data_IF_051624553018
#
_entry.id   IF_051624553018
#
_cell.length_a   1.000
_cell.length_b   1.000
_cell.length_c   1.000
_cell.angle_alpha   90.00
_cell.angle_beta   90.00
_cell.angle_gamma   90.00
#
_symmetry.space_group_name_H-M   'P 1'
#
loop_
_entity.id
_entity.type
_entity.pdbx_description
1 polymer ?
#
# COMPACT_ATOMS: atom_id res chain seq x y z
N UNK A 1 6.10 -16.25 -21.88
CA UNK A 1 6.28 -14.81 -20.77
C UNK A 1 5.95 -14.91 -19.98
N UNK A 2 6.73 -14.98 -18.59
CA UNK A 2 6.51 -15.47 -17.45
C UNK A 2 7.46 -14.47 -16.15
N UNK A 3 8.10 -13.25 -17.25
CA UNK A 3 9.03 -12.46 -16.71
C UNK A 3 7.91 -11.28 -16.16
N UNK A 4 7.40 -10.73 -16.70
CA UNK A 4 6.29 -9.77 -16.36
C UNK A 4 5.52 -9.85 -14.94
N UNK A 5 5.35 -11.75 -14.54
CA UNK A 5 4.29 -11.53 -13.34
C UNK A 5 5.50 -11.30 -11.82
N UNK A 6 6.62 -11.51 -12.58
CA UNK A 6 7.94 -11.57 -11.40
C UNK A 6 8.09 -10.08 -10.78
N UNK A 7 8.00 -9.23 -12.15
CA UNK A 7 8.99 -8.14 -11.84
C UNK A 7 7.34 -6.75 -11.60
N UNK A 8 6.54 -7.30 -12.05
CA UNK A 8 4.96 -6.66 -11.15
C UNK A 8 4.96 -7.04 -10.16
N UNK A 9 5.17 -8.18 -9.19
CA UNK A 9 5.03 -8.58 -7.93
C UNK A 9 6.34 -7.63 -7.15
N UNK A 10 7.66 -7.35 -7.74
CA UNK A 10 8.62 -6.26 -7.27
C UNK A 10 7.89 -5.39 -6.93
N UNK A 11 7.56 -4.83 -8.37
CA UNK A 11 6.70 -3.27 -7.84
C UNK A 11 5.98 -3.32 -6.77
N UNK A 12 5.39 -4.04 -6.69
CA UNK A 12 4.06 -4.32 -5.51
C UNK A 12 4.28 -4.06 -4.80
N UNK A 13 5.51 -5.05 -4.20
CA UNK A 13 5.79 -5.29 -2.87
C UNK A 13 6.40 -4.25 -2.52
N UNK A 14 7.57 -3.43 -3.58
CA UNK A 14 7.84 -2.03 -3.33
C UNK A 14 6.73 -0.45 -2.87
N UNK A 15 6.02 -0.62 -3.58
CA UNK A 15 4.80 -0.27 -3.64
C UNK A 15 3.93 0.23 -1.90
N UNK A 16 3.71 -1.20 -1.47
CA UNK A 16 3.42 -1.38 -0.58
C UNK A 16 3.89 -0.91 0.63
N UNK A 17 5.91 -1.13 0.22
CA UNK A 17 6.22 -0.94 1.63
C UNK A 17 6.62 0.62 1.71
N UNK A 18 6.47 1.20 0.41
CA UNK A 18 6.78 3.23 0.49
C UNK A 18 4.96 3.34 1.21
N UNK A 19 3.80 2.80 0.83
CA UNK A 19 2.68 3.07 1.85
C UNK A 19 3.13 2.77 2.49
N UNK A 20 3.28 1.60 3.51
CA UNK A 20 3.78 1.40 5.00
C UNK A 20 4.49 2.01 5.38
N UNK A 21 5.65 3.09 5.12
CA UNK A 21 6.44 4.12 5.80
C UNK A 21 5.31 5.36 5.58
N UNK A 22 4.96 6.06 4.81
CA UNK A 22 4.14 7.16 4.85
C UNK A 22 2.46 6.90 5.91
N UNK A 23 2.24 5.72 6.10
CA UNK A 23 1.20 5.20 6.89
C UNK A 23 1.96 5.72 8.32
N UNK A 24 2.77 5.09 8.91
CA UNK A 24 3.52 5.20 9.83
C UNK A 24 4.04 6.78 10.13
N UNK A 25 4.11 7.62 9.18
CA UNK A 25 4.44 9.12 9.29
C UNK A 25 2.91 10.06 9.64
N UNK A 26 1.96 9.98 9.13
CA UNK A 26 0.47 10.03 9.09
C UNK A 26 0.10 9.78 10.32
N UNK A 27 0.19 8.44 10.86
CA UNK A 27 -0.23 8.01 12.21
C UNK A 27 -0.07 9.06 13.18
N UNK A 28 1.38 9.82 13.73
CA UNK A 28 2.08 10.54 13.84
C UNK A 28 1.27 12.03 14.18
N UNK A 29 1.40 12.53 12.40
CA UNK A 29 0.88 13.48 12.30
C UNK A 29 -0.75 13.92 12.25
N UNK A 30 -1.94 12.89 12.12
CA UNK A 30 -2.96 12.98 12.20
C UNK A 30 -3.79 13.41 13.67
N UNK A 31 -3.30 13.50 14.40
CA UNK A 31 -3.28 13.69 15.71
C UNK A 31 -3.42 15.04 15.93
N UNK A 32 -2.20 16.17 14.54
CA UNK A 32 -2.64 17.71 14.70
C UNK A 32 -3.35 17.87 13.57
N UNK A 33 -3.77 17.29 12.52
CA UNK A 33 -4.33 17.92 11.28
C UNK A 33 -5.21 16.85 10.82
N UNK A 34 -6.14 17.40 10.25
CA UNK A 34 -7.80 16.46 10.06
C UNK A 34 -7.30 16.44 8.70
N UNK A 35 -6.66 16.87 7.84
CA UNK A 35 -5.99 16.88 6.28
C UNK A 35 -4.99 15.95 6.24
N UNK A 36 -4.19 15.49 7.37
CA UNK A 36 -3.62 14.13 7.78
C UNK A 36 -4.12 13.04 8.44
N UNK A 37 -5.13 13.72 9.01
CA UNK A 37 -6.10 12.04 9.72
C UNK A 37 -6.61 11.56 7.94
N UNK A 38 -7.56 12.45 7.50
CA UNK A 38 -8.10 11.96 5.85
C UNK A 38 -7.09 11.40 4.77
N UNK A 39 -5.70 11.95 5.13
CA UNK A 39 -5.15 11.26 4.00
C UNK A 39 -4.62 9.58 4.81
N UNK A 40 -4.67 9.54 6.07
CA UNK A 40 -4.34 8.08 6.70
C UNK A 40 -5.63 7.46 6.69
N UNK A 41 -6.52 8.00 6.68
CA UNK A 41 -7.75 6.76 6.20
C UNK A 41 -7.98 6.34 4.61
N UNK A 42 -7.32 7.33 3.69
CA UNK A 42 -7.76 7.08 2.45
C UNK A 42 -6.65 6.20 2.15
N UNK A 43 -5.14 6.59 2.80
CA UNK A 43 -4.33 5.74 2.28
C UNK A 43 -4.33 4.13 2.98
N UNK A 44 -5.00 3.96 4.38
CA UNK A 44 -5.08 2.58 4.76
C UNK A 44 -6.11 2.32 3.55
N UNK A 45 -7.26 2.65 3.64
CA UNK A 45 -8.15 2.08 2.40
C UNK A 45 -7.50 1.28 1.26
N UNK A 46 -6.45 1.97 0.50
CA UNK A 46 -5.80 1.91 -0.54
C UNK A 46 -4.62 0.99 -0.39
N UNK A 47 -4.13 0.78 0.80
CA UNK A 47 -3.74 0.00 1.32
C UNK A 47 -4.31 -1.69 1.24
N UNK A 48 -5.50 -1.45 1.58
CA UNK A 48 -6.10 -2.77 2.05
C UNK A 48 -6.93 -3.19 0.61
N UNK A 49 -6.81 -2.50 -0.14
CA UNK A 49 -7.32 -2.91 -1.33
C UNK A 49 -6.26 -3.43 -2.34
N UNK A 50 -4.69 -2.69 -2.03
CA UNK A 50 -3.50 -3.44 -2.81
C UNK A 50 -3.48 -4.47 -2.10
N UNK A 51 -3.38 -4.91 -1.21
CA UNK A 51 -2.94 -6.29 -0.10
C UNK A 51 -4.08 -7.45 -0.67
N UNK A 52 -5.52 -6.77 -0.76
CA UNK A 52 -6.64 -8.05 -1.42
C UNK A 52 -5.70 -8.39 -2.59
N UNK A 53 -5.56 -7.27 -3.59
CA UNK A 53 -5.59 -7.67 -4.90
C UNK A 53 -3.82 -8.58 -4.86
N UNK A 54 -2.97 -8.29 -4.12
CA UNK A 54 -1.66 -9.06 -4.02
C UNK A 54 -2.29 -10.53 -3.46
N UNK A 55 -2.90 -10.48 -2.81
CA UNK A 55 -3.48 -11.89 -2.10
C UNK A 55 -4.39 -12.60 -3.11
N UNK A 56 -5.50 -12.40 -4.20
CA UNK A 56 -6.21 -12.76 -5.02
C UNK A 56 -5.65 -12.89 -6.34
N UNK A 57 -4.33 -12.39 -6.55
CA UNK A 57 -4.21 -12.28 -8.19
C UNK A 57 -3.16 -13.29 -8.40
N UNK A 58 -2.86 -13.45 -9.58
CA UNK A 58 -1.77 -14.70 -10.22
C UNK A 58 -0.25 -14.38 -10.13
N UNK A 59 0.09 -13.58 -8.93
CA UNK A 59 0.79 -13.02 -7.98
C UNK A 59 1.05 -13.68 -6.76
N UNK A 60 -0.11 -14.71 -6.65
CA UNK A 60 0.09 -15.23 -4.75
C UNK A 60 1.13 -16.76 -4.94
N UNK A 61 1.33 -16.92 -5.82
CA UNK A 61 2.50 -17.90 -5.79
C UNK A 61 3.80 -17.49 -4.78
#
# INVERSE_FOLDING_TARGET
MTIDAIEANVCLNEVRAGIEGVLVLLEQQSVRSDACFSALCLLELVKAKLDALMAEGPLAE
#
